data_IF_868047803403
#
_entry.id   IF_868047803403
#
_cell.length_a   1.000
_cell.length_b   1.000
_cell.length_c   1.000
_cell.angle_alpha   90.00
_cell.angle_beta   90.00
_cell.angle_gamma   90.00
#
_symmetry.space_group_name_H-M   'P 1'
#
loop_
_entity.id
_entity.type
_entity.pdbx_description
1 polymer ?
#
# COMPACT_ATOMS: atom_id res chain seq x y z
N UNK A 1 -52.08 14.83 -25.90
CA UNK A 1 -51.18 15.13 -26.00
C UNK A 1 -49.63 14.89 -24.85
N UNK A 2 -50.00 14.68 -23.91
CA UNK A 2 -49.41 14.35 -22.25
C UNK A 2 -49.89 12.55 -22.26
N UNK A 3 -50.78 12.38 -22.93
CA UNK A 3 -50.31 10.53 -22.65
C UNK A 3 -49.68 10.00 -23.81
N UNK A 4 -49.09 10.54 -25.05
CA UNK A 4 -47.79 10.53 -25.76
C UNK A 4 -46.94 10.67 -25.49
N UNK A 5 -46.39 11.71 -24.43
CA UNK A 5 -45.60 12.09 -24.07
C UNK A 5 -44.56 10.99 -22.46
N UNK A 6 -45.96 10.52 -21.70
CA UNK A 6 -45.57 9.41 -20.86
C UNK A 6 -45.03 8.01 -21.31
N UNK A 7 -45.98 7.92 -22.23
CA UNK A 7 -45.17 6.66 -23.27
C UNK A 7 -44.11 6.88 -24.04
N UNK A 8 -43.32 8.07 -24.30
CA UNK A 8 -42.26 7.45 -25.01
C UNK A 8 -40.93 8.18 -23.63
N UNK A 9 -41.47 8.67 -22.71
CA UNK A 9 -40.68 8.54 -21.48
C UNK A 9 -40.36 7.08 -21.02
N UNK A 10 -41.72 6.36 -21.27
CA UNK A 10 -41.61 4.83 -20.66
C UNK A 10 -40.73 3.66 -21.31
N UNK A 11 -40.79 4.07 -22.26
CA UNK A 11 -39.59 3.85 -23.34
C UNK A 11 -37.97 3.29 -23.78
N UNK A 12 -37.65 4.81 -23.03
CA UNK A 12 -36.38 5.60 -22.77
C UNK A 12 -35.88 4.74 -21.29
N UNK A 13 -36.54 3.95 -20.65
CA UNK A 13 -36.01 3.87 -19.47
C UNK A 13 -36.02 2.54 -19.44
N UNK A 14 -36.65 1.75 -20.31
CA UNK A 14 -36.57 -0.08 -20.42
C UNK A 14 -35.14 -0.32 -21.04
N UNK A 15 -34.33 0.72 -21.98
CA UNK A 15 -33.16 0.50 -22.79
C UNK A 15 -31.77 0.03 -22.26
N UNK A 16 -31.65 0.16 -20.94
CA UNK A 16 -30.51 0.23 -20.18
C UNK A 16 -30.57 -1.42 -19.32
N UNK A 17 -30.61 -2.58 -20.53
CA UNK A 17 -30.24 -3.59 -20.02
C UNK A 17 -29.29 -3.90 -20.66
N UNK A 18 -27.79 -3.68 -20.46
CA UNK A 18 -26.53 -3.55 -21.20
C UNK A 18 -26.73 -5.31 -19.92
N UNK A 19 -26.87 -6.25 -21.10
CA UNK A 19 -26.26 -7.85 -21.06
C UNK A 19 -24.88 -7.97 -21.05
N UNK A 20 -24.37 -7.85 -19.77
CA UNK A 20 -22.80 -8.28 -19.39
C UNK A 20 -23.01 -9.63 -19.92
N UNK A 21 -22.09 -9.80 -20.64
CA UNK A 21 -21.77 -11.60 -20.87
C UNK A 21 -21.15 -11.59 -20.19
N UNK A 22 -21.77 -12.63 -19.18
CA UNK A 22 -21.18 -13.19 -18.03
C UNK A 22 -19.80 -14.46 -18.42
N UNK A 23 -19.06 -14.55 -18.42
CA UNK A 23 -18.08 -15.41 -18.74
C UNK A 23 -17.61 -16.44 -17.80
N UNK A 24 -18.05 -15.75 -16.51
CA UNK A 24 -17.50 -16.99 -15.45
C UNK A 24 -18.63 -16.14 -14.12
N UNK A 25 -18.92 -17.17 -13.27
CA UNK A 25 -19.40 -16.54 -11.98
C UNK A 25 -19.20 -17.82 -11.25
N UNK A 26 -18.73 -17.94 -9.87
CA UNK A 26 -18.60 -18.17 -8.61
C UNK A 26 -19.40 -18.04 -7.40
N UNK A 27 -19.43 -18.37 -6.46
CA UNK A 27 -19.64 -17.61 -5.33
C UNK A 27 -18.80 -16.40 -4.08
N UNK A 28 -17.82 -16.62 -5.16
CA UNK A 28 -16.48 -15.51 -4.33
C UNK A 28 -16.47 -14.32 -5.74
N UNK A 29 -16.75 -14.59 -7.21
CA UNK A 29 -16.77 -13.39 -7.77
C UNK A 29 -17.60 -14.04 -9.22
N UNK A 30 -17.61 -12.75 -10.10
CA UNK A 30 -18.32 -12.87 -11.28
C UNK A 30 -17.58 -11.70 -12.47
N UNK A 31 -16.96 -12.65 -13.34
CA UNK A 31 -16.27 -12.10 -14.84
C UNK A 31 -16.95 -12.45 -15.30
N UNK A 32 -17.04 -10.63 -16.18
CA UNK A 32 -17.71 -10.03 -17.56
C UNK A 32 -16.57 -9.48 -18.77
N UNK A 33 -17.31 -9.66 -19.60
CA UNK A 33 -16.47 -9.11 -20.61
C UNK A 33 -15.21 -7.81 -20.57
N UNK A 34 -15.75 -6.79 -19.74
CA UNK A 34 -15.01 -5.76 -19.01
C UNK A 34 -14.74 -5.51 -17.94
N UNK A 35 -15.16 -6.68 -17.09
CA UNK A 35 -14.68 -6.70 -15.29
C UNK A 35 -14.65 -7.88 -14.33
N UNK A 36 -14.13 -7.86 -13.64
CA UNK A 36 -14.50 -8.51 -12.20
C UNK A 36 -14.91 -8.36 -10.91
N UNK A 37 -15.85 -8.78 -10.47
CA UNK A 37 -16.75 -7.98 -9.06
C UNK A 37 -16.67 -9.10 -8.27
N UNK A 38 -15.78 -8.78 -7.14
CA UNK A 38 -15.99 -9.76 -5.97
C UNK A 38 -16.69 -8.60 -4.45
N UNK A 39 -17.71 -8.96 -4.58
CA UNK A 39 -18.62 -8.26 -3.09
C UNK A 39 -18.74 -6.68 -3.60
N UNK A 40 -18.39 -5.96 -3.03
CA UNK A 40 -18.63 -4.51 -3.23
C UNK A 40 -17.17 -4.28 -4.07
N UNK A 41 -16.17 -4.93 -4.28
CA UNK A 41 -15.27 -4.15 -4.85
C UNK A 41 -15.36 -4.90 -6.69
N UNK A 42 -15.07 -3.94 -7.35
CA UNK A 42 -15.13 -3.97 -9.35
C UNK A 42 -13.54 -4.01 -9.32
N UNK A 43 -12.53 -4.56 -10.46
CA UNK A 43 -11.50 -4.13 -11.35
C UNK A 43 -12.05 -4.27 -12.73
N UNK A 44 -12.37 -3.27 -13.37
CA UNK A 44 -12.86 -2.30 -14.46
C UNK A 44 -11.40 -2.56 -16.01
N UNK A 45 -11.88 -3.12 -17.09
CA UNK A 45 -10.82 -3.20 -18.14
C UNK A 45 -11.35 -1.82 -18.66
N UNK A 46 -10.59 -0.62 -18.75
CA UNK A 46 -10.93 0.83 -20.19
C UNK A 46 -10.26 0.36 -20.95
N UNK A 47 -9.35 0.14 -21.49
CA UNK A 47 -8.59 -0.33 -22.62
C UNK A 47 -8.36 -1.60 -22.47
N UNK A 48 -7.31 -2.06 -23.74
CA UNK A 48 -6.18 -2.95 -23.54
C UNK A 48 -5.42 -3.24 -22.44
N UNK A 49 -4.86 -1.70 -22.18
CA UNK A 49 -3.55 -1.22 -21.59
C UNK A 49 -3.97 -0.79 -20.25
N UNK A 50 -4.99 -0.41 -19.68
CA UNK A 50 -5.67 0.24 -18.60
C UNK A 50 -7.13 -0.68 -18.02
N UNK A 51 -6.91 -0.81 -16.62
CA UNK A 51 -7.75 -1.32 -15.73
C UNK A 51 -7.78 -0.27 -14.37
N UNK A 52 -8.87 -0.46 -14.25
CA UNK A 52 -9.27 0.76 -13.12
C UNK A 52 -9.88 -0.32 -11.43
N UNK A 53 -9.82 0.01 -10.38
CA UNK A 53 -10.44 -0.83 -9.80
C UNK A 53 -10.88 0.35 -8.20
N UNK A 54 -11.88 -0.47 -7.64
CA UNK A 54 -12.56 0.29 -6.73
C UNK A 54 -11.74 -0.05 -5.04
N UNK A 55 -10.80 -1.13 -5.37
CA UNK A 55 -10.16 -1.49 -4.21
C UNK A 55 -9.38 -0.49 -3.52
N UNK A 56 -9.76 0.29 -2.21
CA UNK A 56 -9.28 1.05 -1.35
C UNK A 56 -8.09 -0.04 -0.64
N UNK A 57 -6.85 0.18 -1.18
CA UNK A 57 -6.07 0.18 0.18
C UNK A 57 -6.10 0.24 1.59
N UNK A 58 -6.33 -0.52 2.49
CA UNK A 58 -6.53 -0.36 4.10
C UNK A 58 -5.11 0.04 4.57
N UNK A 59 -4.28 0.14 3.70
CA UNK A 59 -2.87 0.55 4.25
C UNK A 59 -2.43 1.83 4.58
N UNK A 60 -2.39 1.42 5.50
CA UNK A 60 -1.67 3.20 6.14
C UNK A 60 -0.43 2.64 6.37
N UNK A 61 0.44 3.84 5.66
CA UNK A 61 2.04 3.57 5.36
C UNK A 61 2.20 3.98 7.24
N UNK A 62 2.93 2.50 7.97
CA UNK A 62 3.25 3.28 9.10
C UNK A 62 4.43 4.22 9.18
N UNK A 63 4.10 4.70 10.18
CA UNK A 63 5.28 5.85 10.40
C UNK A 63 6.72 5.27 10.38
N UNK A 64 7.45 5.34 9.05
CA UNK A 64 9.26 4.87 8.71
C UNK A 64 10.19 5.22 9.70
N UNK A 65 9.75 5.59 11.10
CA UNK A 65 10.38 5.93 11.99
C UNK A 65 11.89 4.88 12.36
N UNK A 66 11.57 3.84 11.09
CA UNK A 66 13.04 3.12 11.20
C UNK A 66 14.23 3.35 10.12
N UNK A 67 15.05 3.11 10.27
CA UNK A 67 16.53 3.75 9.60
C UNK A 67 17.45 2.39 9.44
N UNK A 68 17.14 1.93 8.22
CA UNK A 68 17.97 0.55 8.38
C UNK A 68 19.45 1.10 7.47
N UNK A 69 20.62 0.03 7.42
CA UNK A 69 21.92 0.48 7.25
C UNK A 69 22.93 -0.15 7.59
N UNK A 70 24.04 -0.04 7.01
CA UNK A 70 25.34 -0.84 7.27
C UNK A 70 26.57 -0.32 6.99
N UNK A 71 27.18 0.04 7.22
CA UNK A 71 28.87 -0.02 7.31
C UNK A 71 29.64 -0.99 5.86
N UNK A 72 30.61 0.12 5.36
CA UNK A 72 30.95 -0.47 3.93
C UNK A 72 32.33 0.18 4.31
N UNK A 73 33.37 -0.44 4.01
CA UNK A 73 34.79 -0.35 3.53
C UNK A 73 34.59 0.29 2.37
N UNK A 74 35.20 1.36 1.73
CA UNK A 74 35.02 1.88 0.49
C UNK A 74 33.92 1.38 -0.28
N UNK A 75 32.71 1.22 0.19
CA UNK A 75 31.51 1.00 -0.71
C UNK A 75 31.47 -0.50 -1.26
N UNK A 76 32.47 -1.05 -0.83
CA UNK A 76 32.37 -2.86 -1.75
C UNK A 76 32.05 -3.80 -0.60
N UNK A 77 33.50 -3.71 0.96
CA UNK A 77 33.41 -4.69 2.07
C UNK A 77 32.52 -4.77 2.77
N UNK A 78 30.81 -4.53 3.42
CA UNK A 78 30.24 -4.59 3.65
C UNK A 78 30.38 -5.43 5.15
N UNK A 79 30.12 -4.86 6.13
CA UNK A 79 30.18 -5.14 7.32
C UNK A 79 29.43 -6.78 8.01
N UNK A 80 28.66 -6.95 7.11
CA UNK A 80 27.74 -7.92 7.78
C UNK A 80 27.05 -8.93 6.36
N UNK A 81 26.76 -9.68 6.28
CA UNK A 81 26.57 -10.84 5.45
C UNK A 81 24.93 -10.15 4.96
N UNK A 82 24.36 -10.80 4.03
CA UNK A 82 23.13 -10.37 3.46
C UNK A 82 21.87 -10.27 3.87
N UNK A 83 21.05 -9.71 3.86
CA UNK A 83 19.81 -8.83 5.15
C UNK A 83 20.08 -8.69 6.45
N UNK A 84 21.22 -8.66 6.72
CA UNK A 84 21.62 -8.36 8.32
C UNK A 84 21.81 -6.98 8.47
N UNK A 85 21.31 -5.57 8.57
CA UNK A 85 21.34 -4.46 8.99
C UNK A 85 20.95 -4.17 10.41
N UNK A 86 21.97 -2.60 10.63
CA UNK A 86 21.63 -2.63 11.97
C UNK A 86 20.24 -1.24 11.48
N UNK A 87 19.47 -1.68 12.47
CA UNK A 87 17.74 -1.04 13.36
C UNK A 87 17.87 -0.14 14.12
N UNK A 88 17.76 1.22 13.52
CA UNK A 88 17.61 2.68 14.42
C UNK A 88 16.21 2.79 14.23
N UNK A 89 15.60 2.87 15.49
CA UNK A 89 13.95 3.41 15.77
C UNK A 89 14.48 5.16 16.14
N UNK A 90 14.22 5.55 15.36
CA UNK A 90 13.89 7.27 15.22
C UNK A 90 12.90 7.67 16.33
N UNK A 91 13.41 8.78 17.31
CA UNK A 91 12.29 9.70 18.37
C UNK A 91 13.25 10.53 18.79
N UNK A 92 12.96 11.36 17.46
CA UNK A 92 13.58 12.69 17.90
C UNK A 92 12.90 13.13 18.88
N UNK A 93 13.56 14.03 20.05
CA UNK A 93 13.28 14.78 20.84
C UNK A 93 13.35 16.44 20.39
N UNK A 94 12.51 17.04 20.40
CA UNK A 94 12.79 18.59 20.00
C UNK A 94 13.50 18.27 18.64
N UNK A 95 13.06 17.84 17.66
CA UNK A 95 13.70 17.37 16.43
C UNK A 95 14.90 16.66 15.97
N UNK A 96 15.32 16.10 17.28
CA UNK A 96 16.94 15.88 17.10
C UNK A 96 17.20 14.41 17.99
N UNK A 97 17.86 13.91 17.48
CA UNK A 97 18.28 12.44 17.92
C UNK A 97 19.61 11.97 17.87
N UNK A 98 20.71 11.59 18.49
CA UNK A 98 22.00 11.32 18.92
C UNK A 98 22.02 9.90 18.55
N UNK A 99 22.27 8.99 17.86
CA UNK A 99 22.21 7.35 17.86
C UNK A 99 23.21 6.87 19.03
N UNK A 100 22.75 5.60 19.36
CA UNK A 100 24.02 4.84 19.79
C UNK A 100 25.32 4.89 19.33
N UNK A 101 26.46 4.37 20.15
CA UNK A 101 27.67 4.08 19.24
C UNK A 101 27.18 2.63 18.89
N UNK A 102 27.54 2.85 17.14
CA UNK A 102 27.21 1.23 16.94
C UNK A 102 28.78 1.05 15.93
N UNK A 103 29.32 0.02 16.32
CA UNK A 103 30.84 -0.58 16.30
C UNK A 103 30.80 -1.14 15.19
N UNK A 104 31.61 -1.06 13.66
CA UNK A 104 31.62 -1.84 12.56
C UNK A 104 31.84 -2.97 12.87
N UNK A 105 31.14 -4.10 12.22
CA UNK A 105 31.27 -5.93 12.16
C UNK A 105 30.67 -6.32 13.68
N UNK A 106 30.03 -5.84 14.62
CA UNK A 106 29.25 -6.05 15.84
C UNK A 106 27.82 -5.83 15.46
N UNK A 107 27.10 -6.95 16.20
CA UNK A 107 25.75 -6.99 16.10
C UNK A 107 25.06 -5.89 16.90
N UNK A 108 24.29 -5.07 16.85
CA UNK A 108 23.07 -4.18 17.65
C UNK A 108 22.76 -5.30 18.87
N UNK A 109 23.67 -4.55 20.24
CA UNK A 109 23.16 -5.17 21.39
C UNK A 109 21.53 -4.08 21.80
N UNK A 110 20.94 -5.01 22.58
CA UNK A 110 19.57 -4.67 22.42
C UNK A 110 20.12 -3.27 24.05
N UNK A 111 21.07 -3.19 24.23
CA UNK A 111 21.32 -2.54 26.03
C UNK A 111 21.67 -0.81 25.36
N UNK A 112 22.11 0.08 24.05
CA UNK A 112 21.93 1.22 23.97
C UNK A 112 20.81 1.64 23.66
N UNK A 113 19.68 1.27 24.07
CA UNK A 113 18.49 1.93 24.31
C UNK A 113 18.14 2.61 25.30
N UNK A 114 19.33 2.99 26.47
CA UNK A 114 19.11 3.76 27.49
C UNK A 114 19.83 4.48 28.44
N UNK A 115 20.75 5.19 27.34
CA UNK A 115 21.92 5.87 27.50
C UNK A 115 21.66 7.61 26.82
N UNK A 116 20.07 8.35 26.84
CA UNK A 116 20.27 9.68 26.55
C UNK A 116 20.00 10.39 28.15
N UNK A 117 20.09 10.09 29.16
CA UNK A 117 19.68 10.65 30.10
C UNK A 117 21.29 11.90 30.39
N UNK A 118 22.07 11.77 29.97
CA UNK A 118 23.17 12.46 30.20
C UNK A 118 23.69 13.55 29.67
N UNK A 119 23.09 14.63 28.47
CA UNK A 119 23.20 15.48 28.65
C UNK A 119 22.00 16.82 28.26
N UNK A 120 21.37 17.05 29.46
CA UNK A 120 20.76 18.30 30.27
C UNK A 120 22.24 18.90 30.87
N UNK A 121 22.49 19.70 29.48
CA UNK A 121 23.53 20.97 30.58
C UNK A 121 23.20 21.95 29.45
#
# INVERSE_FOLDING_TARGET
MKLIYYFIVGIIISTMSFSQNTFYHSKDFTVTSEKVIQGSFEAKAVSPTEIISSYKSVYKKAAQNKLEFKFSLNGLDNERGFAQNHQLTLKPVKGRMISPIIVFGVADTLAVNEQTEYLND
#
